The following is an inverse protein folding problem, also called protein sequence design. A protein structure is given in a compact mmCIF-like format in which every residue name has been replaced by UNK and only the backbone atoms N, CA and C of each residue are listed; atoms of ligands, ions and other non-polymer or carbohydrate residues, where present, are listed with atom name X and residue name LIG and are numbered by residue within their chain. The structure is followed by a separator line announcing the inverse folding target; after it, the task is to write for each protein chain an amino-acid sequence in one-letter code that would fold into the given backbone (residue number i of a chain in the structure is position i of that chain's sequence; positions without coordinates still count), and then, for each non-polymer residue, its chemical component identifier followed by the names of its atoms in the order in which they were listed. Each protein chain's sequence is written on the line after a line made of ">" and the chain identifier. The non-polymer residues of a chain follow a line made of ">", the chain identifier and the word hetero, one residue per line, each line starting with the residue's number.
data_IF_861385177836
#
_entry.id   IF_861385177836
#
_cell.length_a   1.000
_cell.length_b   1.000
_cell.length_c   1.000
_cell.angle_alpha   90.00
_cell.angle_beta   90.00
_cell.angle_gamma   90.00
#
_symmetry.space_group_name_H-M   'P 1'
#
loop_
_entity.id
_entity.type
_entity.pdbx_description
1 polymer ?
#
# COMPACT_ATOMS: atom_id res chain seq x y z
N UNK A 1 -11.62 -30.82 5.25
CA UNK A 1 -11.81 -29.26 5.06
C UNK A 1 -13.47 -28.81 4.76
N UNK A 2 -12.97 -27.20 5.61
CA UNK A 2 -15.03 -26.99 6.35
C UNK A 2 -15.68 -26.44 4.29
N UNK A 3 -16.44 -26.99 3.96
CA UNK A 3 -16.39 -26.52 2.72
C UNK A 3 -17.84 -24.95 3.00
N UNK A 4 -17.12 -24.11 3.28
CA UNK A 4 -17.77 -22.90 3.32
C UNK A 4 -17.24 -21.83 2.10
N UNK A 5 -17.60 -20.94 1.72
CA UNK A 5 -16.64 -19.72 0.64
C UNK A 5 -16.13 -18.98 1.24
N UNK A 6 -14.96 -19.16 0.61
CA UNK A 6 -13.41 -18.39 0.86
C UNK A 6 -13.64 -17.17 1.55
N UNK A 7 -13.35 -16.46 2.46
CA UNK A 7 -13.49 -15.22 3.18
C UNK A 7 -12.17 -14.22 2.69
N UNK A 8 -11.03 -14.90 2.43
CA UNK A 8 -9.61 -13.84 1.88
C UNK A 8 -8.90 -13.72 3.25
N UNK A 9 -9.35 -14.29 4.17
CA UNK A 9 -8.46 -14.47 5.62
C UNK A 9 -7.27 -15.64 5.55
N UNK A 10 -7.46 -16.02 4.68
CA UNK A 10 -5.80 -17.44 4.86
C UNK A 10 -5.01 -16.82 5.05
N UNK A 11 -4.00 -17.02 6.24
CA UNK A 11 -2.69 -16.61 6.59
C UNK A 11 -1.67 -16.76 5.11
N UNK A 12 -1.34 -18.25 5.43
CA UNK A 12 -0.18 -18.34 3.85
C UNK A 12 -0.50 -18.15 2.59
N UNK A 13 -2.28 -17.63 2.39
CA UNK A 13 -2.68 -16.92 0.82
C UNK A 13 -1.85 -15.37 0.89
N UNK A 14 -2.33 -14.81 2.10
CA UNK A 14 -2.32 -13.66 2.28
C UNK A 14 -0.88 -13.66 2.28
N UNK A 15 0.23 -13.69 3.23
CA UNK A 15 1.22 -13.61 3.23
C UNK A 15 1.98 -13.74 1.52
N UNK A 16 1.78 -14.69 0.68
CA UNK A 16 2.13 -15.31 -0.37
C UNK A 16 2.08 -13.50 -1.19
N UNK A 17 0.67 -13.48 -1.39
CA UNK A 17 0.78 -11.99 -2.16
C UNK A 17 1.37 -10.84 -1.73
N UNK A 18 1.33 -10.85 0.10
CA UNK A 18 2.22 -9.52 0.50
C UNK A 18 3.32 -9.45 -0.07
N UNK A 19 4.28 -10.71 -0.55
CA UNK A 19 5.58 -10.96 -0.74
C UNK A 19 5.46 -10.57 -1.70
N UNK A 20 4.67 -10.97 -2.84
CA UNK A 20 4.61 -11.12 -4.15
C UNK A 20 4.64 -9.49 -4.67
N UNK A 21 3.63 -8.84 -4.25
CA UNK A 21 3.13 -7.51 -4.00
C UNK A 21 4.72 -6.37 -3.35
N UNK A 22 5.08 -6.58 -2.51
CA UNK A 22 6.30 -6.18 -2.43
C UNK A 22 7.49 -5.55 -3.89
N UNK A 23 7.76 -6.97 -4.26
CA UNK A 23 8.24 -7.44 -5.61
C UNK A 23 7.94 -6.08 -6.81
N UNK A 24 6.55 -5.30 -6.83
CA UNK A 24 5.84 -4.84 -7.41
C UNK A 24 5.71 -2.95 -7.08
N UNK A 25 6.69 -2.87 -5.56
CA UNK A 25 6.69 -1.50 -5.26
C UNK A 25 7.26 -0.35 -6.33
N UNK A 26 6.82 0.79 -6.69
CA UNK A 26 7.07 2.15 -7.26
C UNK A 26 8.33 2.52 -6.91
N UNK A 27 8.33 2.69 -5.63
CA UNK A 27 9.34 3.07 -4.66
C UNK A 27 10.49 2.40 -3.52
N UNK A 28 10.90 1.24 -4.38
CA UNK A 28 11.69 0.39 -2.91
C UNK A 28 12.49 0.69 -2.43
N UNK A 29 12.41 1.04 -0.82
CA UNK A 29 13.36 1.97 0.37
C UNK A 29 14.79 0.93 0.29
N UNK A 30 14.93 -0.42 -0.50
CA UNK A 30 16.14 -0.75 -0.71
C UNK A 30 16.97 0.00 -1.88
N UNK A 31 16.54 -0.04 -2.76
CA UNK A 31 16.80 0.65 -4.07
C UNK A 31 17.86 1.48 -4.53
N UNK A 32 19.25 1.27 -4.86
CA UNK A 32 20.21 2.21 -5.11
C UNK A 32 19.61 4.16 -5.13
N UNK A 33 18.90 3.52 -5.80
CA UNK A 33 18.23 5.13 -6.25
C UNK A 33 16.84 5.53 -5.47
N UNK A 34 16.79 4.71 -4.46
CA UNK A 34 15.75 5.40 -3.16
C UNK A 34 16.36 6.55 -2.79
N UNK A 35 15.74 7.78 -2.39
CA UNK A 35 15.65 8.85 -2.04
C UNK A 35 15.80 9.38 -0.69
N UNK A 36 15.80 9.92 0.20
CA UNK A 36 15.40 9.88 1.43
C UNK A 36 13.97 10.69 1.74
N UNK A 37 14.14 11.53 0.95
CA UNK A 37 12.87 12.18 0.95
C UNK A 37 11.27 11.53 1.09
N UNK A 38 11.36 10.42 -0.35
CA UNK A 38 10.52 9.68 -0.41
C UNK A 38 10.21 9.00 0.94
N UNK A 39 10.75 8.72 2.37
CA UNK A 39 10.22 8.32 3.31
C UNK A 39 8.95 9.58 3.94
N UNK A 40 9.28 10.42 3.80
CA UNK A 40 8.27 11.44 3.99
C UNK A 40 7.06 11.52 2.98
N UNK A 41 7.15 10.91 2.07
CA UNK A 41 6.35 10.74 0.88
C UNK A 41 5.44 9.30 0.35
N UNK A 42 5.84 8.20 2.04
CA UNK A 42 4.76 7.63 1.97
C UNK A 42 3.06 7.75 1.29
N UNK A 43 2.44 6.48 0.75
CA UNK A 43 0.99 5.91 0.66
C UNK A 43 0.47 6.23 1.92
N UNK A 44 0.94 5.98 2.91
CA UNK A 44 0.24 5.68 4.47
C UNK A 44 -0.03 7.36 5.41
N UNK A 45 1.02 8.16 4.47
CA UNK A 45 0.93 9.71 4.58
C UNK A 45 0.65 10.44 3.61
N UNK A 46 -0.47 9.82 2.67
CA UNK A 46 -0.88 10.37 1.45
C UNK A 46 -2.61 10.87 1.66
N UNK A 47 -3.12 11.98 1.53
CA UNK A 47 -4.49 12.06 2.31
C UNK A 47 -5.67 11.56 1.31
N UNK A 48 -4.56 10.69 -0.29
CA UNK A 48 -5.61 10.11 -1.25
C UNK A 48 -5.24 8.24 -0.76
N UNK A 49 -4.96 7.93 0.35
CA UNK A 49 -4.33 6.55 0.23
C UNK A 49 -5.82 6.19 1.45
N UNK A 50 -6.39 4.96 1.06
CA UNK A 50 -7.31 4.65 1.91
C UNK A 50 -6.82 3.46 2.43
N UNK A 51 -6.75 3.12 3.70
CA UNK A 51 -6.09 1.63 4.46
C UNK A 51 -7.40 1.05 3.80
N UNK A 52 -6.46 -0.40 3.42
CA UNK A 52 -7.86 -1.46 3.27
C UNK A 52 -8.21 -2.42 4.88
N UNK A 53 -8.83 -3.04 5.07
CA UNK A 53 -9.44 -3.72 6.24
C UNK A 53 -9.06 -5.37 6.26
N UNK A 54 -9.05 -5.77 7.29
CA UNK A 54 -8.90 -7.15 7.33
C UNK A 54 -7.43 -7.90 7.51
N UNK A 55 -7.51 -8.89 7.32
CA UNK A 55 -5.69 -9.72 7.26
C UNK A 55 -5.28 -9.64 6.04
N UNK A 56 -5.58 -9.41 4.75
CA UNK A 56 -4.79 -8.64 3.66
C UNK A 56 -4.19 -7.24 3.93
N UNK A 57 -5.25 -6.64 4.60
CA UNK A 57 -5.47 -5.10 4.96
C UNK A 57 -3.99 -4.34 5.27
N UNK A 58 -3.90 -5.56 6.81
CA UNK A 58 -2.29 -5.06 7.37
C UNK A 58 -1.28 -3.84 6.36
N UNK A 59 -0.85 -2.94 6.27
CA UNK A 59 0.01 -2.50 5.60
C UNK A 59 -0.29 -1.71 4.17
N UNK A 60 -1.81 -2.31 3.87
CA UNK A 60 -2.24 -2.18 2.33
C UNK A 60 -3.42 -1.68 2.60
N UNK A 61 -3.87 -0.33 1.24
CA UNK A 61 -4.81 0.67 1.19
C UNK A 61 -5.03 0.88 -0.42
N UNK A 62 -5.96 1.32 -0.72
CA UNK A 62 -6.15 2.12 -2.14
C UNK A 62 -5.35 3.61 -2.29
N UNK A 63 -5.02 3.72 -3.31
CA UNK A 63 -4.65 4.81 -4.08
C UNK A 63 -6.21 5.49 -4.43
N UNK A 64 -6.75 6.29 -4.28
CA UNK A 64 -7.97 7.31 -4.40
C UNK A 64 -7.67 8.64 -5.37
N UNK A 65 -6.57 9.15 -5.53
CA UNK A 65 -6.10 9.93 -6.40
C UNK A 65 -6.02 10.04 -8.10
N UNK A 66 -7.36 10.56 -8.46
CA UNK A 66 -7.64 11.00 -9.58
C UNK A 66 -6.15 11.43 -11.01
N UNK A 67 -5.11 11.46 -10.54
CA UNK A 67 -4.34 12.23 -11.07
C UNK A 67 -3.01 11.57 -10.61
N UNK A 68 -3.42 10.20 -10.54
CA UNK A 68 -2.02 8.92 -9.79
C UNK A 68 -2.41 8.45 -10.81
N UNK A 69 -1.22 7.72 -11.71
CA UNK A 69 -0.96 6.33 -12.63
C UNK A 69 -1.61 5.37 -12.12
N UNK A 70 -1.97 5.20 -10.07
CA UNK A 70 -2.50 4.09 -9.67
C UNK A 70 -3.61 4.21 -9.06
N UNK A 71 -4.49 4.93 -9.70
CA UNK A 71 -6.04 5.74 -8.77
C UNK A 71 -6.15 3.95 -9.30
N UNK A 72 -7.21 3.63 -7.98
CA UNK A 72 -8.02 2.73 -8.02
C UNK A 72 -7.53 1.70 -7.72
N UNK A 73 -5.95 1.26 -7.30
CA UNK A 73 -5.00 0.34 -7.03
C UNK A 73 -4.76 0.25 -6.01
N UNK A 74 -4.35 -1.27 -5.40
CA UNK A 74 -3.97 -1.36 -3.81
C UNK A 74 -2.42 -1.17 -3.62
N UNK A 75 -2.25 -0.14 -2.85
CA UNK A 75 -0.65 0.42 -3.04
C UNK A 75 -0.54 0.21 -1.52
N UNK A 76 0.96 -0.41 -1.27
CA UNK A 76 1.92 -0.47 -0.02
C UNK A 76 2.01 0.87 1.04
N UNK A 77 1.44 0.59 2.21
CA UNK A 77 1.62 1.58 2.81
C UNK A 77 2.92 2.52 2.91
N UNK A 78 3.96 1.44 2.78
CA UNK A 78 5.21 2.45 2.61
C UNK A 78 5.84 2.75 1.22
N UNK A 79 4.99 2.26 0.17
CA UNK A 79 5.53 3.01 -1.54
C UNK A 79 5.14 4.74 -1.45
N UNK A 80 5.14 4.58 -2.59
CA UNK A 80 4.74 6.09 -2.70
C UNK A 80 4.79 6.38 -4.73
N UNK A 81 4.10 7.78 -4.68
CA UNK A 81 4.26 7.86 -6.20
C UNK A 81 4.52 9.50 -6.16
N UNK A 82 4.40 9.80 -8.07
CA UNK A 82 5.48 11.55 -7.72
C UNK A 82 4.23 12.52 -7.66
N UNK A 83 2.31 12.31 -7.49
CA UNK A 83 1.18 12.68 -7.10
C UNK A 83 0.78 12.89 -5.63
N UNK A 84 2.25 12.16 -4.70
CA UNK A 84 1.75 12.40 -3.30
C UNK A 84 1.26 13.65 -2.91
N UNK A 85 0.28 13.87 -2.22
CA UNK A 85 -0.11 14.59 -1.04
C UNK A 85 -0.31 14.58 0.16
N UNK A 86 0.81 15.01 0.70
CA UNK A 86 1.17 14.73 1.84
C UNK A 86 -0.10 15.07 2.85
N UNK A 87 -0.54 14.27 4.34
CA UNK A 87 -1.90 14.85 4.82
C UNK A 87 -1.33 15.61 6.12
N UNK A 88 -2.11 17.26 6.25
CA UNK A 88 -1.50 17.92 7.00
C UNK A 88 -1.80 18.06 8.85
N UNK A 89 -2.60 16.70 9.04
CA UNK A 89 -2.99 16.45 10.51
C UNK A 89 -2.02 15.34 10.75
N UNK A 90 -0.73 15.04 10.28
CA UNK A 90 0.51 14.35 10.68
C UNK A 90 -0.42 12.72 11.04
N UNK A 91 -1.03 12.60 10.66
CA UNK A 91 -2.07 11.03 10.15
C UNK A 91 -1.39 10.47 9.15
N UNK A 92 -1.24 9.06 9.65
CA UNK A 92 -0.33 7.79 8.85
C UNK A 92 -0.91 6.67 9.47
N UNK A 93 -0.87 5.90 7.70
CA UNK A 93 -2.36 4.61 8.10
C UNK A 93 -3.57 5.17 7.66
#
# INVERSE_FOLDING_TARGET
>A
MSGGPWTGDDPGHNDGIHERWLRELNRQTGAPDYRDEWYDEQCGGCRFWVALSGELGRDWGACTHAGSTFDGQVRFEHDGCASVMVRTDASFG
#
